data_IF_925269393162
#
_entry.id   IF_925269393162
#
_cell.length_a   1.000
_cell.length_b   1.000
_cell.length_c   1.000
_cell.angle_alpha   90.00
_cell.angle_beta   90.00
_cell.angle_gamma   90.00
#
_symmetry.space_group_name_H-M   'P 1'
#
loop_
_entity.id
_entity.type
_entity.pdbx_description
1 polymer ?
#
# COMPACT_ATOMS: atom_id res chain seq x y z
N UNK A 1 -18.24 -13.16 -18.44
CA UNK A 1 -17.10 -12.88 -18.02
C UNK A 1 -16.89 -11.33 -18.62
N UNK A 2 -16.40 -10.65 -17.47
CA UNK A 2 -16.38 -9.08 -17.97
C UNK A 2 -15.29 -8.72 -18.09
N UNK A 3 -15.13 -8.38 -19.49
CA UNK A 3 -14.14 -7.58 -20.16
C UNK A 3 -12.92 -6.88 -18.59
N UNK A 4 -11.62 -7.25 -19.28
CA UNK A 4 -10.50 -6.94 -18.22
C UNK A 4 -10.72 -4.58 -19.08
N UNK A 5 -10.59 -4.01 -18.16
CA UNK A 5 -10.49 -2.39 -18.34
C UNK A 5 -9.49 -2.22 -19.23
N UNK A 6 -9.40 -2.74 -20.31
CA UNK A 6 -7.94 -2.30 -21.77
C UNK A 6 -8.28 -1.31 -21.88
N UNK A 7 -6.72 -1.06 -22.74
CA UNK A 7 -6.21 -0.07 -23.22
C UNK A 7 -6.76 -0.30 -25.22
N UNK A 8 -8.10 0.10 -25.44
CA UNK A 8 -8.86 -0.04 -26.94
C UNK A 8 -7.96 0.95 -28.00
N UNK A 9 -6.90 -0.30 -28.62
CA UNK A 9 -6.52 0.10 -29.87
C UNK A 9 -7.17 0.18 -31.13
N UNK A 10 -7.83 0.99 -32.24
CA UNK A 10 -7.54 1.02 -33.31
C UNK A 10 -6.55 1.65 -33.91
N UNK A 11 -6.64 0.48 -35.37
CA UNK A 11 -5.82 1.05 -36.64
C UNK A 11 -6.71 1.27 -37.55
N UNK A 12 -6.75 2.66 -37.90
CA UNK A 12 -7.80 2.75 -39.90
C UNK A 12 -6.47 2.67 -40.36
N UNK A 13 -6.21 2.98 -41.99
CA UNK A 13 -5.50 2.36 -42.62
C UNK A 13 -6.58 3.15 -44.34
N UNK A 14 -5.91 4.14 -44.88
CA UNK A 14 -6.45 4.58 -45.78
C UNK A 14 -5.60 3.99 -47.33
N UNK A 15 -7.07 3.42 -47.88
CA UNK A 15 -6.05 3.31 -49.72
C UNK A 15 -6.26 4.33 -50.54
N UNK A 16 -5.50 3.79 -51.44
CA UNK A 16 -5.46 4.74 -52.32
C UNK A 16 -5.28 3.99 -53.76
N UNK A 17 -6.68 4.21 -54.60
CA UNK A 17 -6.96 3.48 -55.59
C UNK A 17 -6.19 4.49 -57.16
N UNK A 18 -5.40 3.85 -57.57
CA UNK A 18 -4.71 4.05 -59.30
C UNK A 18 -5.63 3.87 -60.93
N UNK A 19 -6.31 4.39 -61.63
CA UNK A 19 -6.97 4.32 -63.00
C UNK A 19 -5.70 4.68 -63.67
N UNK A 20 -5.72 4.18 -64.66
CA UNK A 20 -4.67 4.12 -66.19
C UNK A 20 -6.10 4.40 -67.20
N UNK A 21 -6.05 5.33 -67.87
CA UNK A 21 -6.75 5.80 -68.99
C UNK A 21 -6.57 5.36 -70.15
N UNK A 22 -4.94 5.54 -70.40
CA UNK A 22 -4.21 5.11 -71.90
C UNK A 22 -4.45 3.57 -72.66
N UNK A 23 -4.59 4.26 -73.99
CA UNK A 23 -4.66 3.28 -74.69
C UNK A 23 -3.17 2.67 -75.28
N UNK A 24 -2.55 2.99 -74.73
CA UNK A 24 -0.98 2.55 -74.62
C UNK A 24 -0.54 1.89 -73.75
N UNK A 25 0.22 0.48 -73.67
CA UNK A 25 0.85 0.04 -72.67
C UNK A 25 1.56 0.93 -71.88
N UNK A 26 1.50 1.04 -70.69
CA UNK A 26 1.78 1.98 -69.41
C UNK A 26 2.29 0.88 -68.20
N UNK A 27 3.68 1.05 -67.66
CA UNK A 27 3.80 0.49 -66.65
C UNK A 27 3.81 1.52 -65.46
N UNK A 28 3.43 0.95 -64.36
CA UNK A 28 2.82 1.37 -63.35
C UNK A 28 3.13 0.72 -61.65
N UNK A 29 4.34 1.09 -61.44
CA UNK A 29 5.02 0.83 -59.82
C UNK A 29 4.15 1.55 -59.11
N UNK A 30 3.71 0.88 -58.00
CA UNK A 30 3.35 1.34 -56.54
C UNK A 30 4.43 0.45 -55.55
N UNK A 31 4.65 1.75 -54.58
CA UNK A 31 5.39 0.74 -53.87
C UNK A 31 4.39 0.95 -52.56
N UNK A 32 4.30 0.07 -51.83
CA UNK A 32 3.76 0.24 -50.47
C UNK A 32 4.80 0.68 -49.67
N UNK A 33 3.71 2.01 -48.47
CA UNK A 33 4.80 2.84 -47.45
C UNK A 33 4.18 1.78 -45.85
N UNK A 34 4.82 1.57 -45.44
CA UNK A 34 4.86 0.89 -44.23
C UNK A 34 5.45 2.01 -42.88
N UNK A 35 3.97 1.86 -42.54
CA UNK A 35 4.17 2.79 -41.05
C UNK A 35 4.46 1.70 -39.45
N UNK A 36 5.01 1.81 -38.93
CA UNK A 36 5.84 0.76 -37.52
C UNK A 36 4.50 1.88 -36.41
N UNK A 37 3.54 1.14 -36.04
CA UNK A 37 3.21 1.54 -34.83
C UNK A 37 3.26 1.10 -33.24
N UNK A 38 4.24 1.65 -32.44
CA UNK A 38 5.28 1.56 -31.54
C UNK A 38 4.04 1.71 -30.21
N UNK A 39 3.53 1.38 -29.62
CA UNK A 39 2.49 1.39 -28.36
C UNK A 39 3.11 0.83 -26.57
N UNK A 40 3.78 2.15 -26.11
CA UNK A 40 4.15 1.64 -25.24
C UNK A 40 3.39 1.75 -23.62
N UNK A 41 3.34 0.51 -23.57
CA UNK A 41 2.06 0.18 -22.76
C UNK A 41 3.11 -0.26 -20.67
N UNK A 42 2.94 0.47 -19.77
CA UNK A 42 3.66 -0.17 -18.83
C UNK A 42 2.03 -0.72 -18.23
N UNK A 43 2.36 -2.05 -18.01
CA UNK A 43 1.60 -3.04 -17.50
C UNK A 43 1.10 -2.59 -16.05
N UNK A 44 -0.14 -2.45 -15.43
CA UNK A 44 -0.49 -2.03 -13.90
C UNK A 44 0.76 -3.09 -13.19
N UNK A 45 0.87 -2.25 -12.19
CA UNK A 45 1.90 -3.18 -11.34
C UNK A 45 0.59 -3.89 -10.17
N UNK A 46 1.23 -4.93 -10.03
CA UNK A 46 0.21 -6.03 -9.23
C UNK A 46 1.34 -5.74 -7.72
N UNK A 47 2.32 -5.36 -7.51
CA UNK A 47 3.20 -5.33 -6.60
C UNK A 47 2.82 -4.16 -5.64
N UNK A 48 2.60 -4.17 -4.43
CA UNK A 48 2.02 -3.34 -3.78
C UNK A 48 3.32 -1.80 -3.28
N UNK A 49 4.57 -2.68 -3.23
CA UNK A 49 5.46 -2.13 -2.99
C UNK A 49 6.39 -0.74 -4.20
N UNK A 50 5.58 -1.28 -5.38
CA UNK A 50 5.33 -0.25 -6.63
C UNK A 50 4.25 0.37 -7.17
N UNK A 51 3.53 0.30 -6.33
CA UNK A 51 1.72 1.20 -5.95
C UNK A 51 2.22 2.44 -5.34
N UNK A 52 2.30 3.52 -5.71
CA UNK A 52 2.66 4.49 -5.27
C UNK A 52 1.06 5.12 -3.97
N UNK A 53 1.65 5.72 -3.48
CA UNK A 53 0.65 6.20 -2.09
C UNK A 53 1.11 7.88 -2.02
N UNK A 54 -0.45 8.40 -1.56
CA UNK A 54 0.11 9.81 -1.07
C UNK A 54 0.24 9.39 0.61
N UNK A 55 0.89 9.87 1.14
CA UNK A 55 0.75 10.20 2.51
C UNK A 55 -0.51 11.19 3.43
N UNK A 56 -0.91 10.50 4.55
CA UNK A 56 -2.14 11.08 4.73
C UNK A 56 -1.87 10.80 6.33
N UNK A 57 -2.16 11.89 7.38
CA UNK A 57 -2.22 12.10 8.78
C UNK A 57 -0.92 11.67 9.02
N UNK A 58 -1.01 10.53 9.83
CA UNK A 58 0.22 10.28 10.60
C UNK A 58 1.33 9.21 9.85
N UNK A 59 0.56 8.37 8.54
CA UNK A 59 1.22 7.59 7.42
C UNK A 59 1.75 8.28 6.35
N UNK A 60 3.20 8.50 6.99
CA UNK A 60 3.82 9.15 5.61
C UNK A 60 4.73 8.09 4.70
N UNK A 61 4.44 6.81 4.75
CA UNK A 61 4.62 6.00 3.96
C UNK A 61 4.37 6.50 2.39
N UNK A 62 5.56 6.36 1.18
CA UNK A 62 4.64 6.65 -0.12
C UNK A 62 4.45 5.67 -1.59
N UNK A 63 4.16 4.45 -0.38
CA UNK A 63 4.24 2.66 -1.24
C UNK A 63 2.83 2.40 -0.19
N UNK A 64 2.28 1.61 -1.35
CA UNK A 64 0.90 1.27 -0.74
C UNK A 64 1.24 -0.23 0.54
N UNK A 65 2.65 -0.69 0.16
CA UNK A 65 3.60 -1.44 1.10
C UNK A 65 3.44 -0.77 2.49
N UNK A 66 4.30 -0.20 2.70
CA UNK A 66 4.84 0.60 3.59
C UNK A 66 3.84 1.23 4.39
N UNK A 67 2.56 1.84 3.66
CA UNK A 67 1.53 2.44 4.36
C UNK A 67 0.91 1.58 5.14
N UNK A 68 0.55 -0.26 4.63
CA UNK A 68 0.10 -1.01 5.52
C UNK A 68 0.78 -1.87 6.92
N UNK A 69 2.48 -1.62 5.93
CA UNK A 69 3.09 -1.52 7.49
C UNK A 69 3.24 -0.62 9.11
N UNK A 70 3.44 0.86 8.42
CA UNK A 70 2.81 1.74 9.22
C UNK A 70 1.46 1.80 10.43
N UNK A 71 0.82 0.96 8.76
CA UNK A 71 -0.67 1.35 9.99
C UNK A 71 -0.82 -0.42 10.70
N UNK A 72 0.00 -1.22 10.60
CA UNK A 72 -0.05 -2.42 11.76
C UNK A 72 0.85 -1.72 12.81
N UNK A 73 1.39 -1.51 12.34
CA UNK A 73 2.28 -1.05 13.54
C UNK A 73 1.74 0.45 14.64
N UNK A 74 0.84 1.01 14.42
CA UNK A 74 -0.08 1.44 15.33
C UNK A 74 -0.49 0.86 16.48
N UNK A 75 -1.03 -0.33 16.08
CA UNK A 75 -1.56 -1.31 17.34
C UNK A 75 -1.17 -2.66 17.05
N UNK A 76 -0.22 -3.28 18.25
CA UNK A 76 0.03 -4.41 18.62
C UNK A 76 -0.11 -5.27 19.20
N UNK A 77 -0.35 -6.87 19.35
CA UNK A 77 -1.39 -7.28 20.28
C UNK A 77 -0.14 -8.46 20.10
N UNK A 78 0.32 -8.94 21.68
CA UNK A 78 0.95 -10.32 21.52
C UNK A 78 2.27 -10.63 23.19
N UNK A 79 2.14 -11.31 23.47
CA UNK A 79 3.48 -11.40 24.52
C UNK A 79 4.64 -11.09 24.68
N UNK A 80 5.28 -10.06 23.38
CA UNK A 80 6.82 -9.97 23.31
C UNK A 80 6.60 -8.28 22.80
N UNK A 81 7.11 -7.98 23.50
CA UNK A 81 7.25 -6.53 23.51
C UNK A 81 7.81 -5.79 22.08
N UNK A 82 7.25 -4.81 21.83
CA UNK A 82 6.98 -4.47 19.70
C UNK A 82 8.46 -3.19 20.05
N UNK A 83 9.10 -3.46 18.75
CA UNK A 83 10.83 -3.12 18.78
C UNK A 83 10.96 -3.24 17.63
N UNK A 84 11.44 -2.11 16.96
CA UNK A 84 12.23 -1.33 15.08
C UNK A 84 12.12 -0.04 15.15
N UNK A 85 12.08 0.20 14.00
CA UNK A 85 11.96 1.67 13.74
C UNK A 85 10.31 2.29 13.04
N UNK A 86 9.99 1.94 13.22
CA UNK A 86 8.53 1.76 12.92
C UNK A 86 7.54 2.23 13.96
N UNK A 87 8.24 2.26 15.44
CA UNK A 87 7.76 2.51 16.53
C UNK A 87 7.18 3.97 16.49
N UNK A 88 5.95 4.75 16.55
CA UNK A 88 5.97 6.13 16.77
C UNK A 88 5.25 6.55 18.12
N UNK A 89 5.95 7.30 18.85
CA UNK A 89 4.75 7.71 20.17
C UNK A 89 3.14 7.97 20.16
N UNK A 90 2.80 7.01 20.65
CA UNK A 90 1.77 6.88 21.00
C UNK A 90 1.19 5.89 20.61
N UNK A 91 1.79 4.90 19.86
CA UNK A 91 1.51 3.06 19.19
C UNK A 91 1.27 2.44 20.63
N UNK A 92 0.29 1.76 20.28
CA UNK A 92 -0.72 1.18 21.74
C UNK A 92 -0.18 -0.53 21.56
N UNK A 93 0.13 -1.01 22.41
CA UNK A 93 0.32 -2.34 22.69
C UNK A 93 -0.26 -3.22 23.57
N UNK A 94 -1.48 -4.08 23.17
CA UNK A 94 -1.80 -4.39 24.55
C UNK A 94 -1.06 -6.76 24.63
N UNK A 95 -0.15 -5.93 25.66
CA UNK A 95 0.72 -7.34 26.44
C UNK A 95 0.32 -8.62 26.93
N UNK A 96 -0.41 -9.50 25.65
CA UNK A 96 -0.64 -10.17 26.39
C UNK A 96 -0.45 -11.43 26.97
N UNK A 97 0.97 -11.15 27.75
CA UNK A 97 1.39 -11.87 28.69
C UNK A 97 1.29 -11.07 30.36
N UNK A 98 1.52 -10.28 30.43
CA UNK A 98 1.41 -9.59 31.21
C UNK A 98 -0.40 -8.79 31.74
N UNK A 99 -1.48 -9.60 30.36
CA UNK A 99 -2.60 -8.63 30.35
C UNK A 99 -2.59 -7.32 30.85
N UNK A 100 -1.88 -6.29 30.17
CA UNK A 100 -1.64 -4.85 30.03
C UNK A 100 -1.81 -4.27 29.11
N UNK A 101 -2.48 -3.13 28.96
CA UNK A 101 -2.54 -1.86 27.77
C UNK A 101 -1.93 -1.04 27.99
N UNK A 102 -0.60 -0.97 27.05
CA UNK A 102 0.58 -0.16 27.04
C UNK A 102 0.64 0.57 26.03
N UNK A 103 1.10 2.07 25.95
CA UNK A 103 1.45 3.30 24.93
C UNK A 103 2.98 3.39 24.77
N UNK A 104 3.20 3.34 23.94
CA UNK A 104 4.31 3.97 23.66
C UNK A 104 4.76 5.72 23.48
N UNK A 105 5.64 6.20 24.58
CA UNK A 105 5.71 7.27 24.65
C UNK A 105 7.24 7.65 25.38
N UNK A 106 7.43 9.82 24.94
CA UNK A 106 8.76 9.85 25.91
C UNK A 106 8.69 9.74 26.78
N UNK A 107 9.53 9.44 27.74
CA UNK A 107 9.49 9.07 29.52
C UNK A 107 10.76 10.30 29.73
N UNK A 108 12.24 10.96 28.93
CA UNK A 108 12.71 12.10 29.22
C UNK A 108 13.13 12.16 27.75
N UNK A 109 13.62 13.77 27.44
CA UNK A 109 13.73 14.08 26.66
C UNK A 109 14.85 13.10 24.92
N UNK A 110 13.88 12.51 24.23
CA UNK A 110 14.58 11.84 23.10
C UNK A 110 14.90 10.66 23.67
N UNK A 111 14.32 9.59 24.45
CA UNK A 111 13.92 8.54 25.13
C UNK A 111 12.58 8.23 25.46
N UNK A 112 12.07 6.77 24.68
CA UNK A 112 10.81 6.26 24.46
C UNK A 112 11.16 5.21 25.05
N UNK A 113 9.73 4.79 25.76
CA UNK A 113 9.42 3.44 26.58
C UNK A 113 8.02 3.36 26.69
N UNK A 114 7.41 1.37 26.35
CA UNK A 114 6.20 1.29 26.80
C UNK A 114 5.77 1.41 28.24
N UNK A 115 4.65 2.58 28.75
CA UNK A 115 4.35 2.72 29.50
C UNK A 115 2.77 1.98 29.69
N UNK A 116 2.58 1.05 31.23
CA UNK A 116 1.18 0.97 30.97
C UNK A 116 0.40 1.65 31.33
N UNK A 117 -0.92 1.57 31.02
CA UNK A 117 -2.02 2.73 30.89
C UNK A 117 -3.03 2.29 31.63
N UNK A 118 -3.12 0.97 31.37
CA UNK A 118 -4.41 0.22 31.88
C UNK A 118 -3.87 -1.33 32.57
N UNK A 119 -3.58 -1.72 33.94
CA UNK A 119 -3.49 -3.00 34.36
C UNK A 119 -4.25 -3.67 34.59
N UNK A 120 -4.65 -4.73 34.61
CA UNK A 120 -5.26 -5.93 34.84
C UNK A 120 -5.28 -5.96 36.78
N UNK A 121 -6.56 -5.62 37.57
CA UNK A 121 -6.70 -4.85 38.64
C UNK A 121 -5.77 -6.36 39.66
N UNK A 122 -4.71 -6.27 40.42
CA UNK A 122 -4.18 -7.48 40.99
C UNK A 122 -5.66 -7.76 41.85
N UNK A 123 -6.19 -9.09 41.67
CA UNK A 123 -7.22 -9.62 43.00
C UNK A 123 -6.50 -11.22 43.09
N UNK A 124 -6.71 -11.44 43.93
CA UNK A 124 -5.81 -12.57 44.63
C UNK A 124 -7.06 -13.40 44.39
N UNK A 125 -6.49 -15.11 43.35
CA UNK A 125 -7.27 -15.68 42.95
C UNK A 125 -8.18 -15.60 41.48
N UNK A 126 -7.68 -14.84 40.92
CA UNK A 126 -8.08 -14.53 39.24
C UNK A 126 -7.34 -15.21 38.71
N UNK A 127 -7.76 -15.34 37.72
CA UNK A 127 -7.11 -16.09 36.71
C UNK A 127 -7.07 -15.09 35.00
N UNK A 128 -8.02 -14.04 34.95
CA UNK A 128 -7.35 -12.79 34.30
C UNK A 128 -7.82 -11.38 35.30
N UNK A 129 -6.82 -10.55 35.07
CA UNK A 129 -6.69 -9.40 35.70
C UNK A 129 -7.37 -8.48 35.08
N UNK A 130 -7.73 -8.51 33.50
CA UNK A 130 -8.46 -7.42 32.92
C UNK A 130 -10.17 -7.03 32.88
N UNK A 131 -10.82 -8.04 33.57
CA UNK A 131 -12.08 -7.83 33.59
C UNK A 131 -12.44 -7.11 35.09
N UNK A 132 -11.47 -6.15 35.76
CA UNK A 132 -11.26 -5.34 36.58
C UNK A 132 -10.27 -3.84 36.12
N UNK A 133 -11.00 -2.90 35.50
CA UNK A 133 -9.83 -2.16 35.60
C UNK A 133 -9.30 -1.22 36.50
N UNK A 134 -8.28 -1.46 36.79
CA UNK A 134 -7.44 -0.33 37.84
C UNK A 134 -7.10 0.63 37.52
N UNK A 135 -7.09 1.91 37.49
CA UNK A 135 -6.83 3.00 37.18
C UNK A 135 -5.66 3.70 37.18
N UNK A 136 -5.05 2.46 38.27
CA UNK A 136 -3.42 2.73 39.02
C UNK A 136 -4.05 4.22 40.15
N UNK A 137 -3.20 4.36 41.32
CA UNK A 137 -2.89 5.51 41.96
C UNK A 137 -2.77 6.64 41.45
N UNK A 138 -3.49 7.78 41.24
CA UNK A 138 -3.45 9.00 40.37
C UNK A 138 -3.40 9.89 41.10
#
# INVERSE_FOLDING_TARGET
MAEPAGIDVSIEVDTTTVTVTSEEAVNVAIAPETTEVAISVVPASTIASAIGSTAYANISATTVQDAIEQLADQFYRGSTTPSGDNLGEGDLWYDTANEELRVYREISSGSFAWIALVAGGYATGETSLMDKLDGGFF
#
